data_IF_441804356203
#
_entry.id   IF_441804356203
#
_cell.length_a   1.000
_cell.length_b   1.000
_cell.length_c   1.000
_cell.angle_alpha   90.00
_cell.angle_beta   90.00
_cell.angle_gamma   90.00
#
_symmetry.space_group_name_H-M   'P 1'
#
loop_
_entity.id
_entity.type
_entity.pdbx_description
1 polymer ?
#
# COMPACT_ATOMS: atom_id res chain seq x y z
N UNK A 1 34.41 -25.39 -18.57
CA UNK A 1 34.51 -24.09 -18.74
C UNK A 1 34.44 -23.02 -18.24
N UNK A 2 34.72 -22.94 -16.61
CA UNK A 2 34.02 -21.94 -15.25
C UNK A 2 34.69 -20.86 -16.03
N UNK A 3 33.30 -19.33 -16.09
CA UNK A 3 34.28 -18.12 -15.92
C UNK A 3 34.16 -17.99 -14.21
N UNK A 4 35.43 -17.36 -13.85
CA UNK A 4 35.47 -17.51 -12.45
C UNK A 4 35.02 -15.64 -12.70
N UNK A 5 33.04 -15.03 -11.64
CA UNK A 5 33.20 -14.30 -11.25
C UNK A 5 33.80 -13.19 -9.87
N UNK A 6 35.43 -12.88 -10.67
CA UNK A 6 35.71 -11.81 -9.78
C UNK A 6 34.88 -10.85 -9.17
N UNK A 7 35.31 -10.92 -7.79
CA UNK A 7 34.56 -10.14 -6.87
C UNK A 7 34.92 -8.53 -7.17
N UNK A 8 33.79 -7.71 -7.20
CA UNK A 8 33.44 -6.16 -7.27
C UNK A 8 34.84 -5.88 -6.51
N UNK A 9 35.67 -4.99 -7.24
CA UNK A 9 37.04 -4.22 -6.66
C UNK A 9 36.50 -3.39 -5.57
N UNK A 10 35.24 -3.31 -5.03
CA UNK A 10 34.91 -2.69 -3.51
C UNK A 10 33.47 -3.07 -3.06
N UNK A 11 34.18 -3.50 -2.22
CA UNK A 11 32.56 -3.97 -1.08
C UNK A 11 31.66 -2.84 -0.97
N UNK A 12 30.53 -2.80 -0.93
CA UNK A 12 29.78 -1.49 -0.90
C UNK A 12 29.72 -1.51 0.82
N UNK A 13 29.98 0.13 0.76
CA UNK A 13 30.28 0.64 2.46
C UNK A 13 29.04 0.59 2.80
N UNK A 14 29.06 0.03 4.07
CA UNK A 14 27.82 0.50 4.98
C UNK A 14 27.75 1.32 5.42
N UNK A 15 26.65 2.38 5.35
CA UNK A 15 26.82 3.42 5.97
C UNK A 15 25.02 3.90 7.03
N UNK A 16 24.95 3.74 8.03
CA UNK A 16 23.83 3.72 8.97
C UNK A 16 23.03 4.31 8.90
N UNK A 17 23.57 5.63 8.35
CA UNK A 17 22.56 7.34 8.17
C UNK A 17 22.07 6.69 7.06
N UNK A 18 22.51 6.20 5.57
CA UNK A 18 22.05 5.82 4.75
C UNK A 18 20.94 5.13 4.57
N UNK A 19 20.78 4.05 5.70
CA UNK A 19 20.11 3.22 5.74
C UNK A 19 18.87 3.31 6.71
N UNK A 20 19.41 4.23 7.64
CA UNK A 20 18.29 5.12 8.34
C UNK A 20 17.68 6.33 7.76
N UNK A 21 17.70 6.65 7.07
CA UNK A 21 16.86 7.56 6.32
C UNK A 21 16.40 6.27 5.10
N UNK A 22 16.87 5.24 4.38
CA UNK A 22 15.76 4.40 3.58
C UNK A 22 14.80 3.86 4.46
N UNK A 23 14.69 3.67 5.55
CA UNK A 23 13.50 3.14 6.74
C UNK A 23 12.67 3.98 6.70
N UNK A 24 12.95 5.39 7.35
CA UNK A 24 11.90 6.40 7.58
C UNK A 24 11.52 6.93 5.88
N UNK A 25 11.99 6.86 4.85
CA UNK A 25 11.53 7.10 3.88
C UNK A 25 10.46 6.12 3.40
N UNK A 26 10.69 4.70 3.51
CA UNK A 26 9.54 3.42 3.19
C UNK A 26 8.69 3.33 4.10
N UNK A 27 9.23 4.30 5.56
CA UNK A 27 7.73 4.56 7.01
C UNK A 27 7.34 5.33 6.39
N UNK A 28 7.90 6.31 5.96
CA UNK A 28 6.66 8.03 5.19
C UNK A 28 5.93 7.24 4.05
N UNK A 29 5.80 6.43 2.80
CA UNK A 29 5.24 5.40 2.16
C UNK A 29 3.74 4.82 2.51
N UNK A 30 4.27 4.07 3.66
CA UNK A 30 3.55 3.26 4.50
C UNK A 30 2.24 4.23 5.24
N UNK A 31 2.69 5.45 5.81
CA UNK A 31 1.91 5.60 6.19
C UNK A 31 0.82 6.87 5.07
N UNK A 32 1.50 7.49 3.87
CA UNK A 32 0.88 7.74 2.83
C UNK A 32 -0.63 7.26 2.33
N UNK A 33 0.14 5.53 2.42
CA UNK A 33 -0.82 4.43 1.73
C UNK A 33 -1.91 4.47 2.86
N UNK A 34 -1.58 4.57 4.63
CA UNK A 34 -2.76 4.24 5.01
C UNK A 34 -3.66 5.03 4.65
N UNK A 35 -3.17 6.62 5.03
CA UNK A 35 -3.97 7.97 4.91
C UNK A 35 -4.93 7.39 3.83
N UNK A 36 -4.46 7.05 2.56
CA UNK A 36 -5.47 6.82 0.89
C UNK A 36 -6.31 5.96 1.35
N UNK A 37 -6.44 4.75 2.89
CA UNK A 37 -6.94 3.76 2.87
C UNK A 37 -7.84 4.01 3.56
N UNK A 38 -7.57 5.00 4.73
CA UNK A 38 -8.49 5.66 5.35
C UNK A 38 -9.64 6.97 4.27
N UNK A 39 -9.34 7.31 3.62
CA UNK A 39 -9.93 8.27 2.65
C UNK A 39 -11.13 7.62 1.76
N UNK A 40 -10.67 6.19 1.42
CA UNK A 40 -11.42 4.81 0.61
C UNK A 40 -12.56 4.75 1.47
N UNK A 41 -12.10 4.59 2.76
CA UNK A 41 -13.29 3.89 4.09
C UNK A 41 -14.38 5.20 4.25
N UNK A 42 -13.94 6.77 3.92
CA UNK A 42 -15.10 8.23 3.76
C UNK A 42 -15.39 7.98 2.64
N UNK A 43 -15.16 7.52 1.34
CA UNK A 43 -15.56 7.46 0.05
C UNK A 43 -16.60 6.29 0.16
N UNK A 44 -16.50 5.06 0.61
CA UNK A 44 -17.63 4.12 0.66
C UNK A 44 -18.43 4.87 2.21
N UNK A 45 -18.42 4.55 2.48
CA UNK A 45 -19.51 5.93 4.33
C UNK A 45 -20.39 6.89 3.20
N UNK A 46 -19.81 7.48 2.24
CA UNK A 46 -20.78 8.38 1.72
C UNK A 46 -21.13 8.03 0.48
N UNK A 47 -20.86 7.02 -0.33
CA UNK A 47 -21.59 5.81 -1.50
C UNK A 47 -22.93 5.18 -0.68
N UNK A 48 -22.47 4.72 0.36
CA UNK A 48 -23.98 4.03 1.43
C UNK A 48 -25.00 5.04 1.91
N UNK A 49 -24.31 6.38 2.01
CA UNK A 49 -25.69 7.57 2.09
C UNK A 49 -26.06 8.14 0.67
N UNK A 50 -25.51 7.72 -0.25
CA UNK A 50 -25.72 7.93 -1.74
C UNK A 50 -27.10 7.68 -2.07
N UNK A 51 -26.95 6.55 -1.79
CA UNK A 51 -28.37 5.55 -2.44
C UNK A 51 -30.02 6.23 -2.20
N UNK A 52 -30.34 5.89 -3.18
CA UNK A 52 -31.57 6.46 -3.11
C UNK A 52 -32.89 5.15 -3.53
N UNK A 53 -33.38 4.56 -1.78
CA UNK A 53 -33.71 3.32 -1.98
C UNK A 53 -35.38 3.21 -2.48
N UNK A 54 -36.19 4.22 -1.79
CA UNK A 54 -36.93 4.57 -2.57
C UNK A 54 -37.44 4.86 -4.40
N UNK A 55 -36.52 5.10 -5.05
CA UNK A 55 -36.42 5.15 -6.10
C UNK A 55 -36.56 3.81 -6.47
N UNK A 56 -37.93 3.64 -7.02
CA UNK A 56 -38.52 2.09 -7.62
C UNK A 56 -38.50 1.98 -8.64
N UNK A 57 -37.96 3.08 -9.99
CA UNK A 57 -38.01 2.61 -11.46
C UNK A 57 -37.02 1.47 -11.84
N UNK A 58 -36.86 1.49 -13.22
CA UNK A 58 -36.04 0.74 -13.57
C UNK A 58 -34.66 1.84 -13.51
N UNK A 59 -34.62 2.63 -13.63
CA UNK A 59 -33.99 4.03 -13.68
C UNK A 59 -33.18 3.68 -12.08
N UNK A 60 -33.94 3.85 -10.96
CA UNK A 60 -33.60 3.59 -9.73
C UNK A 60 -33.15 2.30 -9.89
N UNK A 61 -33.44 1.40 -10.24
CA UNK A 61 -32.17 -0.22 -10.05
C UNK A 61 -31.37 0.11 -10.76
N UNK A 62 -30.74 0.40 -11.77
CA UNK A 62 -29.87 0.57 -12.40
C UNK A 62 -28.86 1.57 -11.97
N UNK A 63 -29.25 2.64 -11.63
CA UNK A 63 -28.36 3.53 -10.37
C UNK A 63 -28.19 2.38 -9.19
N UNK A 64 -28.65 2.37 -8.37
CA UNK A 64 -28.05 1.17 -7.22
C UNK A 64 -27.37 0.27 -7.72
N UNK A 65 -27.85 -0.89 -8.53
CA UNK A 65 -26.64 -1.82 -9.06
C UNK A 65 -25.66 -1.10 -9.46
N UNK A 66 -25.38 -0.13 -10.58
CA UNK A 66 -23.92 0.68 -10.47
C UNK A 66 -23.44 1.12 -9.20
N UNK A 67 -23.53 1.82 -7.86
CA UNK A 67 -23.26 2.35 -6.93
C UNK A 67 -23.23 0.57 -6.14
N UNK A 68 -23.35 0.03 -5.90
CA UNK A 68 -23.10 -1.39 -5.61
C UNK A 68 -21.76 -2.03 -6.28
N UNK A 69 -21.40 -1.84 -7.57
CA UNK A 69 -20.27 -2.26 -8.43
C UNK A 69 -18.98 -1.34 -8.09
N UNK A 70 -19.45 -0.28 -7.79
CA UNK A 70 -18.29 0.97 -7.87
C UNK A 70 -17.74 0.83 -6.41
N UNK A 71 -18.84 0.43 -5.21
CA UNK A 71 -18.51 0.08 -4.04
C UNK A 71 -17.71 -1.19 -3.90
N UNK A 72 -17.81 -2.40 -4.49
CA UNK A 72 -17.77 -3.56 -4.46
C UNK A 72 -15.82 -3.19 -5.21
N UNK A 73 -15.48 -2.50 -6.27
CA UNK A 73 -14.45 -2.35 -6.76
C UNK A 73 -13.70 -1.88 -5.95
N UNK A 74 -14.14 -0.89 -5.23
CA UNK A 74 -13.17 0.20 -3.96
C UNK A 74 -13.01 -0.79 -2.90
N UNK A 75 -13.90 -1.64 -2.47
CA UNK A 75 -13.39 -2.27 -0.82
C UNK A 75 -12.05 -3.32 -1.51
N UNK A 76 -12.02 -3.75 -2.79
CA UNK A 76 -11.14 -4.96 -3.40
C UNK A 76 -9.87 -4.16 -3.35
N UNK A 77 -9.72 -2.59 -3.83
CA UNK A 77 -8.94 -1.74 -3.70
C UNK A 77 -8.02 -1.84 -2.42
N UNK A 78 -9.09 -1.09 -1.46
CA UNK A 78 -8.72 -0.61 -0.50
C UNK A 78 -8.20 -1.99 0.64
N UNK A 79 -8.77 -3.12 0.24
CA UNK A 79 -8.05 -4.54 1.19
C UNK A 79 -6.96 -4.79 0.47
N UNK A 80 -6.60 -4.45 -0.74
CA UNK A 80 -4.79 -4.79 -1.65
C UNK A 80 -4.45 -3.96 -1.07
N UNK A 81 -4.31 -2.42 -0.60
CA UNK A 81 -3.75 -1.47 -0.71
C UNK A 81 -3.21 -1.25 1.03
N UNK A 82 -4.12 -2.06 2.09
CA UNK A 82 -3.73 -2.07 3.70
C UNK A 82 -3.04 -3.41 3.56
N UNK A 83 -2.96 -4.71 2.46
CA UNK A 83 -2.16 -5.99 2.27
C UNK A 83 -1.05 -5.04 1.97
N UNK A 84 -0.36 -3.90 1.61
CA UNK A 84 0.20 -3.52 0.99
C UNK A 84 1.11 -2.99 1.88
N UNK A 85 0.50 -1.72 2.61
CA UNK A 85 0.73 -1.29 3.78
C UNK A 85 1.52 -2.26 4.98
N UNK A 86 1.40 -3.05 4.83
CA UNK A 86 1.61 -4.22 6.05
C UNK A 86 2.75 -4.88 5.76
N UNK A 87 3.06 -5.10 3.97
CA UNK A 87 4.34 -5.50 3.75
C UNK A 87 5.27 -4.30 3.75
N UNK A 88 5.07 -3.30 3.60
CA UNK A 88 5.75 -2.19 3.04
C UNK A 88 6.11 -1.37 4.53
N UNK A 89 5.71 -1.53 5.43
CA UNK A 89 6.26 -1.62 7.23
C UNK A 89 6.75 -2.62 7.64
N UNK A 90 6.38 -4.13 7.13
CA UNK A 90 7.63 -5.19 7.32
C UNK A 90 8.97 -4.79 7.04
N UNK A 91 8.89 -4.29 5.47
CA UNK A 91 10.07 -4.02 4.85
C UNK A 91 10.94 -2.78 5.70
N UNK A 92 10.36 -1.44 6.41
CA UNK A 92 11.39 -0.67 6.24
C UNK A 92 12.19 -1.15 7.58
N UNK A 93 11.26 -2.27 8.82
CA UNK A 93 12.09 -3.13 9.75
C UNK A 93 13.00 -3.80 9.51
N UNK A 94 13.17 -4.33 8.29
CA UNK A 94 13.95 -4.76 7.59
C UNK A 94 15.15 -4.32 6.75
N UNK A 95 14.71 -3.19 6.73
CA UNK A 95 15.79 -2.48 6.36
C UNK A 95 16.64 -1.90 7.16
N UNK A 96 16.43 -1.66 8.43
CA UNK A 96 17.16 -1.06 9.52
C UNK A 96 18.15 -2.21 10.05
N UNK A 97 17.42 -3.48 9.82
CA UNK A 97 17.89 -4.78 10.40
C UNK A 97 19.05 -5.57 9.87
N UNK A 98 19.02 -4.61 8.52
CA UNK A 98 20.10 -5.09 7.14
C UNK A 98 21.52 -4.21 8.02
N UNK A 99 20.92 -3.17 8.56
CA UNK A 99 21.85 -2.45 8.99
C UNK A 99 23.10 -2.70 10.23
N UNK A 100 21.95 -3.62 11.46
CA UNK A 100 22.84 -3.90 12.48
C UNK A 100 23.68 -5.97 12.08
N UNK A 101 23.33 -5.66 10.71
CA UNK A 101 23.96 -7.62 10.79
C UNK A 101 25.00 -7.28 9.52
N UNK A 102 25.44 -6.29 9.60
CA UNK A 102 26.87 -6.05 8.67
C UNK A 102 28.51 -6.51 9.32
N UNK A 103 29.18 -7.52 8.59
CA UNK A 103 30.41 -7.60 9.50
C UNK A 103 31.23 -7.33 10.24
#
# INVERSE_FOLDING_TARGET
MSVGLMPAPNPPTFDPLECASRSHEVQRLAWRMQSCVDQVDTVLTSLRRAQVDDWLSPAGRAYRTTIALHASALMRARESVEAAVALVLRHSQSVSVSSERGP
#
